data_IF_864713858946
#
_entry.id   IF_864713858946
#
_cell.length_a   1.000
_cell.length_b   1.000
_cell.length_c   1.000
_cell.angle_alpha   90.00
_cell.angle_beta   90.00
_cell.angle_gamma   90.00
#
_symmetry.space_group_name_H-M   'P 1'
#
loop_
_entity.id
_entity.type
_entity.pdbx_description
1 polymer ?
#
# COMPACT_ATOMS: atom_id res chain seq x y z
N UNK A 1 15.56 -9.65 -8.05
CA UNK A 1 13.64 -10.21 -7.45
C UNK A 1 13.08 -8.74 -7.93
N UNK A 2 12.77 -9.00 -9.43
CA UNK A 2 10.95 -7.91 -9.59
C UNK A 2 9.97 -8.11 -8.82
N UNK A 3 9.28 -7.31 -8.71
CA UNK A 3 8.06 -6.86 -7.89
C UNK A 3 6.95 -8.44 -8.85
N UNK A 4 6.79 -8.72 -9.45
CA UNK A 4 5.99 -9.89 -10.17
C UNK A 4 6.59 -11.28 -9.75
N UNK A 5 7.95 -11.73 -9.78
CA UNK A 5 8.63 -12.58 -8.96
C UNK A 5 8.28 -12.66 -7.24
N UNK A 6 8.57 -11.27 -6.56
CA UNK A 6 8.27 -10.97 -5.18
C UNK A 6 6.29 -11.90 -4.74
N UNK A 7 5.68 -10.93 -5.65
CA UNK A 7 4.30 -11.94 -5.81
C UNK A 7 3.81 -13.30 -5.55
N UNK A 8 4.61 -13.84 -6.98
CA UNK A 8 4.35 -14.54 -6.67
C UNK A 8 4.78 -16.00 -5.96
N UNK A 9 5.76 -15.76 -5.55
CA UNK A 9 7.09 -16.10 -4.93
C UNK A 9 6.08 -16.63 -3.10
N UNK A 10 4.90 -15.30 -2.86
CA UNK A 10 4.01 -15.59 -1.90
C UNK A 10 2.74 -16.17 -1.76
N UNK A 11 2.07 -16.62 -0.60
CA UNK A 11 1.04 -17.83 -0.65
C UNK A 11 -0.15 -17.38 -1.68
N UNK A 12 -0.54 -18.78 -2.02
CA UNK A 12 -1.86 -18.50 -2.35
C UNK A 12 -3.19 -17.83 -1.50
N UNK A 13 -3.91 -16.90 -2.14
CA UNK A 13 -4.26 -16.36 -3.67
C UNK A 13 -2.93 -15.36 -3.83
N UNK A 14 -2.26 -14.89 -3.10
CA UNK A 14 -1.27 -13.87 -3.94
C UNK A 14 -0.68 -13.82 -4.58
N UNK A 15 -0.25 -15.37 -5.03
CA UNK A 15 0.54 -15.45 -5.99
C UNK A 15 0.13 -15.35 -7.09
N UNK A 16 -1.35 -15.30 -7.70
CA UNK A 16 -2.06 -15.34 -9.07
C UNK A 16 -2.63 -13.52 -8.84
N UNK A 17 -2.22 -12.72 -7.92
CA UNK A 17 -3.26 -11.44 -7.96
C UNK A 17 -1.55 -10.51 -8.76
N UNK A 18 -0.84 -10.49 -9.13
CA UNK A 18 -0.07 -10.20 -10.08
C UNK A 18 -0.91 -9.25 -11.12
N UNK A 19 -1.15 -8.02 -11.24
CA UNK A 19 -1.42 -6.97 -12.10
C UNK A 19 -0.07 -6.27 -13.16
N UNK A 20 0.08 -6.13 -14.47
CA UNK A 20 0.92 -4.95 -15.22
C UNK A 20 0.13 -3.69 -14.68
N UNK A 21 1.28 -2.81 -14.90
CA UNK A 21 1.14 -0.94 -13.72
C UNK A 21 0.18 -1.11 -12.92
N UNK A 22 -0.58 -0.40 -13.11
CA UNK A 22 -1.31 0.27 -12.12
C UNK A 22 -2.91 -0.42 -12.33
N UNK A 23 -3.14 -1.70 -13.05
CA UNK A 23 -4.06 -2.17 -13.37
C UNK A 23 -5.15 -2.95 -12.04
N UNK A 24 -4.20 -3.49 -11.04
CA UNK A 24 -4.87 -3.79 -9.78
C UNK A 24 -5.76 -2.53 -9.37
N UNK A 25 -6.01 -1.43 -9.53
CA UNK A 25 -6.35 -0.32 -8.97
C UNK A 25 -7.79 0.22 -9.45
N UNK A 26 -7.64 -0.17 -9.86
CA UNK A 26 -9.00 0.29 -11.43
C UNK A 26 -9.34 2.04 -11.28
N UNK A 27 -10.51 2.54 -11.04
CA UNK A 27 -10.51 3.88 -11.03
C UNK A 27 -9.48 4.75 -9.88
N UNK A 28 -9.01 3.91 -8.64
CA UNK A 28 -8.27 3.95 -7.42
C UNK A 28 -7.02 4.81 -8.52
N UNK A 29 -6.48 4.10 -9.77
CA UNK A 29 -5.37 4.41 -10.37
C UNK A 29 -5.08 6.12 -10.49
N UNK A 30 -6.34 7.06 -10.63
CA UNK A 30 -6.25 8.28 -11.36
C UNK A 30 -5.34 8.42 -9.83
N UNK A 31 -5.50 8.72 -8.60
CA UNK A 31 -4.56 8.83 -7.13
C UNK A 31 -3.64 8.93 -7.36
N UNK A 32 -2.50 8.15 -8.19
CA UNK A 32 -1.02 8.01 -8.07
C UNK A 32 -0.97 8.86 -9.66
N UNK A 33 0.02 9.71 -9.18
CA UNK A 33 1.10 10.36 -10.26
C UNK A 33 2.30 9.23 -10.79
N UNK A 34 2.31 9.07 -12.06
CA UNK A 34 3.66 8.73 -12.73
C UNK A 34 4.08 9.00 -13.51
N UNK A 35 4.82 10.07 -13.77
CA UNK A 35 5.14 10.85 -14.51
C UNK A 35 6.39 10.40 -15.84
N UNK A 36 6.97 9.19 -14.98
CA UNK A 36 7.68 8.38 -16.05
C UNK A 36 7.81 7.13 -16.22
N UNK A 37 6.76 6.56 -15.69
CA UNK A 37 6.16 5.07 -15.98
C UNK A 37 6.52 4.20 -15.49
N UNK A 38 7.46 4.65 -14.61
CA UNK A 38 8.19 3.58 -13.43
C UNK A 38 7.70 2.55 -12.79
N UNK A 39 6.12 2.87 -12.61
CA UNK A 39 5.60 1.14 -12.25
C UNK A 39 5.43 0.28 -13.45
N UNK A 40 5.83 -0.68 -12.78
CA UNK A 40 6.16 -1.95 -13.37
C UNK A 40 4.96 -3.33 -13.13
N UNK A 41 4.24 -3.11 -12.45
CA UNK A 41 3.07 -3.93 -11.68
C UNK A 41 2.51 -3.23 -10.02
N UNK A 42 1.08 -4.15 -10.10
CA UNK A 42 0.56 -4.06 -8.54
C UNK A 42 -0.03 -5.09 -8.34
N UNK A 43 -1.05 -4.91 -7.09
CA UNK A 43 -1.69 -5.75 -6.62
C UNK A 43 -2.98 -5.11 -5.44
N UNK A 44 -3.65 -5.90 -5.39
CA UNK A 44 -4.97 -5.75 -4.69
C UNK A 44 -5.59 -6.56 -3.89
N UNK A 45 -4.46 -6.03 -2.94
CA UNK A 45 -4.02 -7.12 -1.57
C UNK A 45 -5.99 -7.45 -0.80
N UNK A 46 -6.32 -6.25 -0.28
CA UNK A 46 -7.77 -6.41 0.47
C UNK A 46 -8.46 -7.55 -0.57
N UNK A 47 -9.22 -7.25 -2.04
CA UNK A 47 -9.89 -7.82 -2.44
C UNK A 47 -9.41 -9.43 -2.85
N UNK A 48 -7.94 -9.21 -2.86
CA UNK A 48 -7.39 -10.97 -2.89
C UNK A 48 -7.70 -11.79 -2.05
N UNK A 49 -7.64 -11.18 -0.47
CA UNK A 49 -7.68 -11.84 0.78
C UNK A 49 -8.71 -11.86 1.05
N UNK A 50 -9.89 -11.01 0.45
CA UNK A 50 -11.43 -10.96 1.36
C UNK A 50 -12.14 -12.21 1.52
N UNK A 51 -12.02 -13.24 0.85
CA UNK A 51 -12.28 -14.79 0.78
C UNK A 51 -11.40 -15.44 1.49
N UNK A 52 -10.25 -15.40 1.61
CA UNK A 52 -9.67 -16.54 2.39
C UNK A 52 -9.57 -15.77 3.46
N UNK A 53 -9.32 -17.64 4.04
CA UNK A 53 -9.35 -17.94 5.52
C UNK A 53 -7.72 -17.99 5.78
N UNK A 54 -7.18 -17.44 6.63
CA UNK A 54 -7.79 -16.71 7.78
C UNK A 54 -8.51 -15.35 7.71
N UNK A 55 -7.90 -14.50 6.78
CA UNK A 55 -7.69 -13.14 6.53
C UNK A 55 -9.46 -12.22 6.33
N UNK A 56 -10.39 -13.15 6.41
CA UNK A 56 -11.70 -12.90 5.79
C UNK A 56 -12.20 -11.46 6.39
N UNK A 57 -11.70 -11.57 8.07
CA UNK A 57 -12.53 -10.68 8.87
C UNK A 57 -11.02 -9.85 9.90
N UNK A 58 -9.70 -9.81 9.15
CA UNK A 58 -8.67 -8.93 9.24
C UNK A 58 -8.97 -8.09 8.78
N UNK A 59 -8.07 -6.54 9.44
CA UNK A 59 -7.78 -5.12 8.79
C UNK A 59 -6.98 -5.39 7.83
N UNK A 60 -7.90 -5.83 6.42
CA UNK A 60 -6.46 -5.93 5.37
C UNK A 60 -5.85 -4.84 4.83
N UNK A 61 -4.85 -4.32 3.91
CA UNK A 61 -4.75 -3.27 3.43
C UNK A 61 -4.63 -3.32 2.04
N UNK A 62 -4.95 -2.13 1.03
CA UNK A 62 -5.46 -2.13 -0.03
C UNK A 62 -4.32 -2.73 -1.12
N UNK A 63 -3.83 -2.06 -1.01
CA UNK A 63 -2.51 -1.93 -2.53
C UNK A 63 -1.21 -1.94 -1.82
N UNK A 64 -0.17 -2.99 -2.98
CA UNK A 64 1.04 -2.99 -3.33
C UNK A 64 1.18 -2.66 -4.42
N UNK A 65 2.30 -1.81 -4.75
CA UNK A 65 2.73 -1.02 -6.34
C UNK A 65 3.98 -1.63 -6.28
N UNK A 66 4.54 -1.84 -7.53
CA UNK A 66 6.03 -2.47 -7.82
C UNK A 66 6.31 -1.07 -8.51
N UNK A 67 7.49 -0.47 -8.42
CA UNK A 67 8.07 0.44 -9.13
C UNK A 67 10.15 0.44 -9.42
N UNK A 68 10.00 0.43 -10.87
CA UNK A 68 11.24 0.78 -11.33
C UNK A 68 12.05 1.64 -10.50
N UNK A 69 13.18 1.70 -9.62
CA UNK A 69 14.61 3.05 -9.32
C UNK A 69 15.94 2.04 -9.97
N UNK A 70 16.27 3.14 -10.70
CA UNK A 70 17.32 2.78 -11.39
C UNK A 70 17.54 0.96 -11.71
N UNK A 71 18.31 -0.04 -11.46
CA UNK A 71 18.50 -0.86 -11.73
C UNK A 71 17.90 -2.19 -10.82
N UNK A 72 16.79 -1.69 -9.78
CA UNK A 72 16.47 -2.16 -8.90
C UNK A 72 14.98 -2.09 -9.24
N UNK A 73 13.70 -2.79 -8.73
CA UNK A 73 12.45 -3.41 -8.51
C UNK A 73 12.55 -2.86 -7.13
N UNK A 74 11.56 -1.83 -6.39
CA UNK A 74 11.10 -1.30 -5.23
C UNK A 74 9.79 -1.80 -5.20
N UNK A 75 9.19 -2.30 -3.87
CA UNK A 75 7.27 -2.14 -3.75
C UNK A 75 6.86 -0.88 -2.78
N UNK A 76 5.88 -0.36 -2.94
CA UNK A 76 5.20 0.91 -1.66
C UNK A 76 3.77 0.24 -1.68
N UNK A 77 3.54 0.72 -0.90
CA UNK A 77 2.11 0.24 -0.05
C UNK A 77 1.04 1.41 -0.27
N UNK A 78 0.11 1.50 -0.64
CA UNK A 78 -1.24 2.82 -0.55
C UNK A 78 -2.15 2.18 -0.08
N UNK A 79 -2.89 2.64 0.83
CA UNK A 79 -4.09 2.40 1.40
C UNK A 79 -5.17 3.90 1.09
N UNK A 80 -6.16 3.33 0.22
CA UNK A 80 -7.36 4.17 -0.16
C UNK A 80 -8.24 4.67 1.17
N UNK A 81 -8.43 5.59 1.72
CA UNK A 81 -8.85 5.24 3.23
C UNK A 81 -9.40 6.86 3.57
N UNK A 82 -11.15 6.91 3.90
CA UNK A 82 -11.55 7.98 4.53
C UNK A 82 -10.64 8.50 5.38
N UNK A 83 -9.95 10.25 5.24
CA UNK A 83 -9.79 10.88 5.98
C UNK A 83 -10.21 11.91 6.85
N UNK A 84 -10.53 11.37 7.97
CA UNK A 84 -11.82 11.79 9.77
C UNK A 84 -10.78 11.15 10.65
N UNK A 85 -11.06 11.56 11.68
CA UNK A 85 -10.29 10.81 12.93
C UNK A 85 -10.83 9.42 13.28
N UNK A 86 -11.50 8.84 12.93
CA UNK A 86 -12.50 7.60 13.30
C UNK A 86 -11.23 6.93 12.15
N UNK A 87 -10.99 7.24 10.52
CA UNK A 87 -10.24 6.49 9.68
C UNK A 87 -8.81 6.42 10.06
N UNK A 88 -8.11 7.44 11.39
CA UNK A 88 -6.86 7.26 11.53
C UNK A 88 -6.93 6.23 12.55
N UNK A 89 -7.60 5.24 13.18
CA UNK A 89 -7.46 4.34 14.03
C UNK A 89 -7.42 3.02 13.08
N UNK A 90 -8.23 3.04 12.42
CA UNK A 90 -8.64 1.97 11.29
C UNK A 90 -7.28 1.65 10.24
N UNK A 91 -6.93 2.74 9.72
CA UNK A 91 -5.80 2.84 8.87
C UNK A 91 -4.12 2.65 9.67
N UNK A 92 -4.14 2.96 10.81
CA UNK A 92 -3.09 2.24 11.54
C UNK A 92 -3.32 0.46 11.86
N UNK A 93 -4.19 0.45 12.09
CA UNK A 93 -4.76 -1.42 12.60
C UNK A 93 -4.56 -2.10 11.25
N UNK A 94 -4.61 -1.25 9.57
CA UNK A 94 -4.44 -1.87 8.74
C UNK A 94 -2.57 -1.99 8.72
N UNK A 95 -2.25 -0.76 9.07
CA UNK A 95 -1.05 -0.48 8.42
C UNK A 95 0.02 -1.71 9.32
N UNK A 96 -0.25 -2.14 10.89
CA UNK A 96 0.35 -3.27 11.66
C UNK A 96 0.01 -4.15 11.19
N UNK A 97 -1.08 -4.53 10.68
CA UNK A 97 -1.59 -5.82 10.06
C UNK A 97 -1.03 -6.02 8.73
N UNK A 98 -0.43 -5.36 7.78
CA UNK A 98 0.27 -5.02 7.05
C UNK A 98 1.75 -5.37 7.00
N UNK A 99 2.11 -5.00 7.93
CA UNK A 99 3.92 -4.97 8.29
C UNK A 99 3.59 -6.77 8.68
N UNK A 100 3.18 -7.30 9.75
CA UNK A 100 2.91 -8.40 10.12
C UNK A 100 2.84 -9.42 8.83
N UNK A 101 1.68 -8.96 7.98
CA UNK A 101 1.27 -9.98 6.61
C UNK A 101 2.68 -9.90 6.16
N UNK A 102 3.74 -8.97 5.67
CA UNK A 102 5.05 -9.16 4.72
C UNK A 102 6.22 -9.64 5.39
N UNK A 103 6.01 -9.46 6.96
CA UNK A 103 7.38 -9.97 7.68
C UNK A 103 7.16 -11.53 7.68
N UNK A 104 6.03 -12.18 7.73
CA UNK A 104 5.61 -13.38 7.75
C UNK A 104 4.59 -14.64 6.93
N UNK A 105 4.01 -13.93 6.22
CA UNK A 105 3.19 -14.62 5.31
C UNK A 105 4.08 -14.33 3.29
N UNK A 106 4.04 -12.53 3.99
CA UNK A 106 4.89 -12.38 2.12
C UNK A 106 6.71 -11.99 2.54
N UNK A 107 7.44 -12.75 2.87
CA UNK A 107 8.83 -12.25 3.28
C UNK A 107 9.36 -11.54 1.67
N UNK A 108 9.27 -12.41 0.63
CA UNK A 108 10.07 -12.11 -0.60
C UNK A 108 9.54 -9.90 -0.90
N UNK A 109 7.84 -9.92 -1.38
CA UNK A 109 7.18 -8.81 -0.95
C UNK A 109 8.17 -7.63 0.51
N UNK A 110 8.21 -7.99 1.46
CA UNK A 110 9.01 -7.26 2.09
C UNK A 110 10.45 -7.44 2.31
N UNK A 111 11.11 -7.62 1.41
CA UNK A 111 12.62 -7.57 1.01
C UNK A 111 12.66 -6.66 -0.39
N UNK A 112 11.51 -6.46 -1.14
CA UNK A 112 11.55 -5.48 -1.80
C UNK A 112 10.80 -4.25 -1.35
N UNK A 113 10.47 -4.10 -0.31
CA UNK A 113 9.46 -2.95 0.27
C UNK A 113 10.70 -1.71 0.45
N UNK A 114 10.02 -0.63 -0.17
CA UNK A 114 11.39 0.77 -0.02
C UNK A 114 11.51 0.93 1.26
N UNK A 115 12.68 1.30 1.68
CA UNK A 115 13.21 2.10 3.27
C UNK A 115 12.92 2.96 3.13
N UNK A 116 12.22 4.50 2.52
CA UNK A 116 11.89 5.31 2.54
C UNK A 116 10.74 5.41 2.53
N UNK A 117 9.86 6.10 3.31
CA UNK A 117 8.05 5.87 3.16
C UNK A 117 7.15 4.95 2.44
N UNK A 118 7.70 3.84 2.51
CA UNK A 118 7.42 2.41 2.02
C UNK A 118 5.70 2.40 2.44
N UNK A 119 4.76 2.94 2.88
CA UNK A 119 3.32 3.00 3.27
C UNK A 119 2.66 4.51 2.94
N UNK A 120 1.76 4.50 2.15
CA UNK A 120 1.24 5.63 1.81
C UNK A 120 -0.60 5.77 1.93
N UNK A 121 -1.13 6.51 2.79
CA UNK A 121 -2.22 6.80 3.01
C UNK A 121 -3.03 8.09 1.63
N UNK A 122 -3.63 7.52 0.93
CA UNK A 122 -4.52 8.12 0.17
C UNK A 122 -6.11 8.86 0.75
N UNK A 123 -6.70 9.91 0.91
CA UNK A 123 -8.07 9.62 1.03
C UNK A 123 -8.92 9.76 0.00
N UNK A 124 -9.86 9.26 0.58
CA UNK A 124 -10.67 8.39 -0.48
C UNK A 124 -11.71 10.11 -1.12
N UNK A 125 -12.13 10.65 0.01
CA UNK A 125 -12.57 12.09 -0.06
C UNK A 125 -11.65 13.09 0.37
N UNK A 126 -12.42 13.70 0.97
CA UNK A 126 -12.02 15.19 1.29
C UNK A 126 -11.35 14.72 2.71
N UNK A 127 -10.20 15.47 3.11
CA UNK A 127 -9.33 15.35 4.17
C UNK A 127 -9.59 16.21 5.51
N UNK A 128 -10.33 15.50 6.43
CA UNK A 128 -11.00 16.17 7.74
C UNK A 128 -10.27 15.59 9.20
N UNK A 129 -8.92 15.96 9.16
CA UNK A 129 -8.02 15.40 10.13
C UNK A 129 -7.71 17.25 10.57
N UNK A 130 -7.91 17.55 12.12
CA UNK A 130 -7.52 18.46 12.77
C UNK A 130 -6.34 18.54 12.70
N UNK A 131 -5.15 19.18 12.27
CA UNK A 131 -4.01 19.68 12.99
C UNK A 131 -3.61 19.52 14.50
N UNK A 132 -2.50 19.47 15.55
CA UNK A 132 -2.40 18.99 16.46
C UNK A 132 -3.45 18.53 17.71
N UNK A 133 -3.98 17.47 17.04
CA UNK A 133 -4.84 16.12 17.93
C UNK A 133 -3.74 15.41 17.77
N UNK A 134 -4.04 14.75 19.30
CA UNK A 134 -3.66 13.67 19.63
C UNK A 134 -3.73 12.17 18.54
N UNK A 135 -4.17 12.35 17.33
CA UNK A 135 -4.52 11.52 16.58
C UNK A 135 -3.84 11.85 15.24
N UNK A 136 -3.34 13.16 14.69
CA UNK A 136 -2.40 13.60 14.01
C UNK A 136 -0.99 13.50 14.50
N UNK A 137 -0.35 13.43 15.71
CA UNK A 137 0.74 13.04 16.45
C UNK A 137 1.26 11.34 16.14
N UNK A 138 0.17 10.37 16.30
CA UNK A 138 0.04 8.90 16.18
C UNK A 138 0.36 8.60 14.48
N UNK A 139 0.01 9.60 13.59
CA UNK A 139 -0.26 9.19 12.56
C UNK A 139 1.34 9.70 12.15
N UNK A 140 1.93 11.16 12.33
CA UNK A 140 3.73 11.37 12.06
C UNK A 140 4.66 10.41 12.96
N UNK A 141 3.84 9.51 13.91
CA UNK A 141 5.15 8.47 13.94
C UNK A 141 4.90 7.25 13.97
N UNK A 142 4.03 7.21 12.88
CA UNK A 142 3.43 5.88 12.60
C UNK A 142 4.30 5.02 11.38
N UNK A 143 5.11 6.26 10.86
CA UNK A 143 5.97 5.99 9.39
C UNK A 143 5.22 6.08 8.10
N UNK A 144 3.75 6.53 8.73
CA UNK A 144 2.88 6.57 7.41
C UNK A 144 2.76 7.91 6.72
N UNK A 145 3.00 7.91 5.07
CA UNK A 145 3.01 9.08 4.78
C UNK A 145 1.46 9.35 4.26
N UNK A 146 1.02 11.03 4.98
CA UNK A 146 -0.09 11.05 4.15
C UNK A 146 -1.47 11.57 6.11
N UNK A 147 -2.60 11.75 5.63
CA UNK A 147 -3.36 11.29 4.21
C UNK A 147 -3.42 12.24 3.14
N UNK A 148 -3.19 11.81 2.09
CA UNK A 148 -2.76 12.93 0.52
C UNK A 148 -4.01 12.29 -0.40
N UNK A 149 -4.23 13.81 -1.00
CA UNK A 149 -5.43 13.76 -2.30
C UNK A 149 -4.74 13.04 -3.47
N UNK A 150 -3.82 12.69 -4.31
CA UNK A 150 -2.67 11.89 -4.64
C UNK A 150 -1.34 11.85 -3.94
N UNK A 151 -0.64 10.75 -4.91
CA UNK A 151 0.48 10.43 -4.71
C UNK A 151 1.27 10.26 -5.70
N UNK A 152 2.23 11.72 -5.70
CA UNK A 152 2.72 11.56 -6.90
C UNK A 152 4.69 10.52 -6.55
N UNK A 153 5.01 9.76 -7.84
CA UNK A 153 6.01 9.36 -7.62
C UNK A 153 7.27 10.14 -8.11
N UNK A 154 7.65 10.52 -6.98
CA UNK A 154 8.74 11.68 -7.45
C UNK A 154 9.96 11.19 -7.98
N UNK A 155 11.09 12.16 -8.48
CA UNK A 155 12.23 11.40 -8.92
C UNK A 155 13.39 11.16 -7.89
N UNK A 156 14.38 10.34 -8.18
CA UNK A 156 15.26 9.71 -7.43
C UNK A 156 15.74 10.69 -6.39
#
# INVERSE_FOLDING_TARGET
MTFQEAVQAAPAPVNEAYQPGLQALGSNSAKIQDDCRRTTGSLFLDKTLENSQPYANQPRWDYGIGVRRRNREEAFWVEVHPANTHGVTEVLRKLDWLKNFLNHVAPSLRGITRSEQPYVWIASGGIHIQKNTPQSRRLAASGLLGPLKHYSLGEP
#
